data_IF_013687204608
#
_entry.id   IF_013687204608
#
_cell.length_a   1.000
_cell.length_b   1.000
_cell.length_c   1.000
_cell.angle_alpha   90.00
_cell.angle_beta   90.00
_cell.angle_gamma   90.00
#
_symmetry.space_group_name_H-M   'P 1'
#
loop_
_entity.id
_entity.type
_entity.pdbx_description
1 polymer ?
#
# COMPACT_ATOMS: atom_id res chain seq x y z
N UNK A 1 7.57 -11.82 10.98
CA UNK A 1 6.63 -10.94 9.60
C UNK A 1 7.37 -11.08 8.00
N UNK A 2 6.98 -11.22 6.96
CA UNK A 2 8.27 -11.18 5.79
C UNK A 2 7.59 -9.77 5.10
N UNK A 3 7.64 -9.36 4.00
CA UNK A 3 6.95 -9.09 2.75
C UNK A 3 7.19 -9.81 1.66
N UNK A 4 6.37 -9.71 0.99
CA UNK A 4 6.14 -9.77 -0.98
C UNK A 4 5.94 -8.94 -1.62
N UNK A 5 6.90 -8.21 -2.68
CA UNK A 5 5.89 -7.50 -3.25
C UNK A 5 5.79 -7.85 -4.72
N UNK A 6 4.19 -7.45 -5.17
CA UNK A 6 3.58 -7.30 -6.58
C UNK A 6 4.05 -6.79 -7.10
N UNK A 7 4.39 -6.70 -8.19
CA UNK A 7 5.51 -5.63 -8.95
C UNK A 7 4.72 -5.77 -10.42
N UNK A 8 3.90 -6.30 -11.03
CA UNK A 8 3.28 -6.29 -12.25
C UNK A 8 1.50 -6.72 -12.83
N UNK A 9 1.17 -6.25 -13.06
CA UNK A 9 -0.42 -6.50 -13.27
C UNK A 9 -0.78 -8.09 -13.54
N UNK A 10 0.31 -8.69 -13.89
CA UNK A 10 0.15 -10.19 -13.91
C UNK A 10 0.05 -11.15 -12.34
N UNK A 11 0.80 -10.44 -11.79
CA UNK A 11 1.02 -10.82 -10.42
C UNK A 11 -0.28 -10.24 -9.77
N UNK A 12 -0.12 -8.87 -9.95
CA UNK A 12 -1.77 -8.16 -9.31
C UNK A 12 -3.14 -9.56 -9.93
N UNK A 13 -3.29 -9.61 -11.03
CA UNK A 13 -4.39 -10.59 -11.11
C UNK A 13 -4.13 -11.90 -10.56
N UNK A 14 -3.41 -12.57 -10.11
CA UNK A 14 -3.12 -13.39 -9.54
C UNK A 14 -3.81 -13.90 -8.17
N UNK A 15 -3.57 -12.58 -7.74
CA UNK A 15 -3.89 -12.33 -5.98
C UNK A 15 -5.33 -11.93 -5.65
N UNK A 16 -6.26 -11.85 -6.50
CA UNK A 16 -7.67 -11.34 -6.38
C UNK A 16 -8.33 -12.14 -5.46
N UNK A 17 -8.46 -13.64 -5.12
CA UNK A 17 -8.79 -14.40 -4.59
C UNK A 17 -8.53 -13.59 -2.87
N UNK A 18 -6.94 -13.50 -2.27
CA UNK A 18 -6.55 -13.42 -1.51
C UNK A 18 -6.52 -11.86 -1.04
N UNK A 19 -6.37 -11.16 -1.60
CA UNK A 19 -6.83 -9.46 -1.70
C UNK A 19 -8.33 -9.39 -0.80
N UNK A 20 -9.11 -9.65 -1.65
CA UNK A 20 -10.65 -9.49 -1.34
C UNK A 20 -10.90 -10.49 -0.15
N UNK A 21 -10.80 -11.67 0.38
CA UNK A 21 -10.60 -12.18 1.19
C UNK A 21 -10.19 -11.66 2.52
N UNK A 22 -9.07 -11.11 2.04
CA UNK A 22 -8.68 -10.06 3.50
C UNK A 22 -9.19 -9.08 3.89
N UNK A 23 -9.58 -7.95 2.67
CA UNK A 23 -10.05 -6.87 2.62
C UNK A 23 -11.64 -7.41 3.50
N UNK A 24 -12.45 -8.30 3.24
CA UNK A 24 -13.67 -8.73 3.50
C UNK A 24 -13.62 -8.84 5.00
N UNK A 25 -12.51 -8.81 5.62
CA UNK A 25 -12.48 -9.43 7.02
C UNK A 25 -11.28 -7.81 7.57
N UNK A 26 -11.50 -6.68 6.98
CA UNK A 26 -11.00 -5.83 7.35
C UNK A 26 -11.62 -4.54 7.71
N UNK A 27 -11.28 -3.81 8.72
CA UNK A 27 -11.77 -2.63 9.39
C UNK A 27 -12.04 -1.75 8.27
N UNK A 28 -11.03 -1.77 7.35
CA UNK A 28 -11.02 -0.67 6.47
C UNK A 28 -11.69 -1.41 5.09
N UNK A 29 -12.94 -2.24 5.34
CA UNK A 29 -12.87 -2.63 4.27
C UNK A 29 -14.27 -1.65 3.36
N UNK A 30 -13.74 -0.81 2.16
CA UNK A 30 -13.90 -0.16 1.30
C UNK A 30 -13.76 -0.34 -0.14
N UNK A 31 -15.36 0.05 -0.68
CA UNK A 31 -15.10 -0.09 -2.26
C UNK A 31 -13.62 0.26 -2.74
N UNK A 32 -13.03 1.55 -2.46
CA UNK A 32 -11.85 1.85 -3.54
C UNK A 32 -10.77 0.54 -3.07
N UNK A 33 -10.97 0.10 -1.91
CA UNK A 33 -9.72 -1.07 -1.49
C UNK A 33 -10.26 -2.46 -2.21
N UNK A 34 -11.36 -2.63 -2.88
CA UNK A 34 -11.30 -4.05 -3.96
C UNK A 34 -10.55 -4.11 -5.07
N UNK A 35 -9.98 -5.27 -4.86
CA UNK A 35 -9.08 -5.98 -6.08
C UNK A 35 -9.55 -5.26 -7.32
N UNK A 36 -10.95 -5.45 -8.00
CA UNK A 36 -11.59 -4.92 -8.80
C UNK A 36 -11.37 -3.36 -9.19
N UNK A 37 -11.08 -2.67 -8.21
CA UNK A 37 -11.16 -1.19 -8.23
C UNK A 37 -9.62 -1.18 -8.58
N UNK A 38 -8.95 -1.52 -7.65
CA UNK A 38 -7.51 -1.35 -7.93
C UNK A 38 -6.85 -1.84 -8.98
N UNK A 39 -7.36 -3.40 -9.46
CA UNK A 39 -6.66 -3.90 -10.90
C UNK A 39 -7.62 -2.81 -12.17
N UNK A 40 -8.33 -2.70 -12.30
CA UNK A 40 -8.81 -1.67 -13.35
C UNK A 40 -8.35 0.20 -12.91
N UNK A 41 -7.75 0.34 -11.83
CA UNK A 41 -6.81 1.53 -11.77
C UNK A 41 -5.55 1.11 -12.55
N UNK A 42 -5.10 0.17 -12.07
CA UNK A 42 -3.77 -0.46 -12.29
C UNK A 42 -3.63 -0.78 -13.83
N UNK A 43 -4.59 -1.34 -14.35
CA UNK A 43 -4.59 -1.36 -16.21
C UNK A 43 -4.65 -0.03 -16.67
N UNK A 44 -5.09 1.24 -15.98
CA UNK A 44 -5.39 2.17 -16.99
C UNK A 44 -4.13 2.72 -17.07
N UNK A 45 -3.58 3.18 -15.35
CA UNK A 45 -2.58 3.77 -15.20
C UNK A 45 -1.45 3.71 -14.53
N UNK A 46 -1.30 2.50 -14.52
CA UNK A 46 0.46 2.01 -14.35
C UNK A 46 0.93 1.60 -15.65
N UNK A 47 2.35 2.16 -15.98
CA UNK A 47 2.93 2.43 -17.28
C UNK A 47 4.75 2.46 -16.92
N UNK A 48 5.54 2.97 -18.07
CA UNK A 48 7.22 3.31 -17.56
C UNK A 48 7.14 4.86 -16.44
N UNK A 49 6.63 5.19 -16.29
CA UNK A 49 6.70 6.14 -15.42
C UNK A 49 5.84 5.63 -14.41
N UNK A 50 5.04 4.91 -13.91
CA UNK A 50 4.14 4.46 -12.75
C UNK A 50 4.29 2.75 -12.96
N UNK A 51 5.40 2.38 -11.46
CA UNK A 51 5.82 0.75 -11.11
C UNK A 51 4.71 0.32 -10.25
N UNK A 52 3.59 -0.05 -10.40
CA UNK A 52 3.09 -1.28 -9.41
C UNK A 52 3.91 -1.77 -8.02
N UNK A 53 3.93 -1.58 -6.74
CA UNK A 53 4.46 -1.19 -5.59
C UNK A 53 3.24 -1.74 -4.71
N UNK A 54 3.22 -2.94 -4.81
CA UNK A 54 1.92 -3.69 -3.88
C UNK A 54 2.73 -4.43 -2.79
N UNK A 55 2.81 -4.57 -1.49
CA UNK A 55 3.12 -5.03 -0.60
C UNK A 55 2.30 -6.06 0.11
N UNK A 56 2.62 -7.45 0.11
CA UNK A 56 1.74 -8.34 0.69
C UNK A 56 2.78 -8.37 2.19
N UNK A 57 1.97 -8.68 2.99
CA UNK A 57 2.85 -9.03 4.58
C UNK A 57 2.27 -10.63 5.56
N UNK A 58 2.93 -11.10 5.68
CA UNK A 58 2.80 -12.53 6.33
C UNK A 58 2.77 -12.52 7.53
N UNK A 59 2.47 -13.38 8.28
CA UNK A 59 2.95 -13.46 9.37
C UNK A 59 3.79 -14.76 9.55
N UNK A 60 4.34 -15.02 11.02
CA UNK A 60 5.47 -16.14 10.95
C UNK A 60 4.70 -17.79 10.35
N UNK A 61 3.73 -17.66 10.39
CA UNK A 61 2.93 -18.90 10.36
C UNK A 61 2.24 -19.12 8.66
N UNK A 62 2.93 -18.31 7.77
CA UNK A 62 3.08 -18.32 6.52
C UNK A 62 1.40 -17.39 5.81
N UNK A 63 0.76 -16.90 7.26
CA UNK A 63 -0.60 -16.14 6.38
C UNK A 63 -0.31 -14.89 6.10
N UNK A 64 -1.29 -14.66 5.51
CA UNK A 64 -1.61 -13.26 4.97
C UNK A 64 -1.97 -12.16 5.67
N UNK A 65 -1.73 -11.40 6.54
CA UNK A 65 -2.26 -10.34 7.09
C UNK A 65 -1.83 -9.07 7.24
N UNK A 66 -1.35 -8.44 6.15
CA UNK A 66 -1.81 -7.23 5.34
C UNK A 66 -1.54 -6.95 4.18
N UNK A 67 -2.04 -6.20 3.29
CA UNK A 67 -1.67 -5.95 1.86
C UNK A 67 -1.38 -4.00 1.87
N UNK A 68 -0.85 -3.89 1.52
CA UNK A 68 -0.50 -2.39 0.99
C UNK A 68 -0.06 -2.07 -0.48
N UNK A 69 -1.58 -1.26 -0.70
CA UNK A 69 -1.84 -1.14 -2.40
C UNK A 69 -1.22 0.07 -2.82
N UNK A 70 0.21 -0.13 -3.03
CA UNK A 70 0.77 1.19 -3.35
C UNK A 70 1.22 1.53 -4.77
N UNK A 71 1.78 1.85 -5.30
CA UNK A 71 2.93 2.12 -6.81
C UNK A 71 3.95 3.51 -6.74
N UNK A 72 4.80 3.25 -7.08
CA UNK A 72 5.88 4.02 -7.16
C UNK A 72 6.18 5.12 -8.27
N UNK A 73 6.18 6.43 -8.80
CA UNK A 73 6.22 7.21 -9.43
C UNK A 73 7.04 8.17 -9.06
N UNK A 74 7.75 9.11 -11.09
CA UNK A 74 8.80 10.15 -9.93
C UNK A 74 8.24 11.41 -10.74
N UNK A 75 7.82 11.90 -9.02
CA UNK A 75 7.90 12.99 -8.91
C UNK A 75 8.90 14.55 -9.44
N UNK A 76 8.27 15.43 -10.06
CA UNK A 76 8.90 16.20 -10.26
C UNK A 76 8.72 17.58 -9.27
N UNK A 77 9.96 17.95 -8.71
CA UNK A 77 10.18 18.67 -7.46
C UNK A 77 11.45 19.87 -7.65
N UNK A 78 11.19 21.13 -8.21
CA UNK A 78 11.70 21.87 -8.67
C UNK A 78 12.63 21.60 -10.26
N UNK A 79 13.42 22.00 -10.10
CA UNK A 79 14.46 20.94 -11.21
C UNK A 79 14.74 19.72 -11.14
N UNK A 80 14.42 18.93 -9.94
CA UNK A 80 14.87 17.83 -10.00
C UNK A 80 13.72 16.92 -10.32
N UNK A 81 14.11 15.05 -10.19
CA UNK A 81 12.85 14.33 -9.84
C UNK A 81 12.91 13.87 -8.50
N UNK A 82 12.14 13.35 -7.38
CA UNK A 82 12.13 11.69 -6.38
C UNK A 82 10.64 11.47 -7.24
N UNK A 83 11.20 9.79 -6.39
CA UNK A 83 10.62 8.29 -6.26
C UNK A 83 9.49 8.68 -5.08
N UNK A 84 8.32 8.71 -5.62
CA UNK A 84 7.21 8.66 -4.52
C UNK A 84 6.62 7.93 -4.64
N UNK A 85 6.19 6.91 -2.81
CA UNK A 85 4.99 5.97 -3.10
C UNK A 85 3.71 6.75 -2.98
N UNK A 86 2.82 6.12 -3.51
CA UNK A 86 1.32 6.36 -3.43
C UNK A 86 0.77 5.53 -3.72
N UNK A 87 -0.87 5.55 -3.04
CA UNK A 87 -2.03 4.54 -2.89
C UNK A 87 -2.45 4.21 -4.37
N UNK A 88 -2.47 3.19 -4.53
CA UNK A 88 -3.49 2.90 -6.21
C UNK A 88 -5.11 3.46 -5.74
N UNK A 89 -5.37 4.43 -7.09
CA UNK A 89 -6.38 4.92 -6.49
C UNK A 89 -6.45 6.22 -6.73
N UNK A 90 -5.60 6.90 -6.43
CA UNK A 90 -4.51 8.68 -6.53
C UNK A 90 -3.83 8.57 -8.05
N UNK A 91 -3.62 9.69 -8.43
CA UNK A 91 -4.65 11.12 -8.20
C UNK A 91 -6.17 10.92 -9.00
N UNK A 92 -6.24 10.59 -10.23
CA UNK A 92 -7.11 10.22 -11.40
C UNK A 92 -8.82 10.48 -11.04
N UNK A 93 -8.60 9.36 -10.05
CA UNK A 93 -10.16 8.44 -9.85
C UNK A 93 -11.08 9.25 -8.54
N UNK A 94 -10.38 10.73 -7.71
CA UNK A 94 -10.78 10.83 -6.86
C UNK A 94 -11.52 9.89 -6.04
N UNK A 95 -10.26 8.73 -5.61
CA UNK A 95 -11.12 7.76 -4.70
C UNK A 95 -10.76 8.00 -3.08
N UNK A 96 -11.65 7.82 -2.17
CA UNK A 96 -11.46 8.16 -0.96
C UNK A 96 -11.08 7.14 -0.07
N UNK A 97 -10.90 7.09 1.30
CA UNK A 97 -11.18 6.07 2.40
C UNK A 97 -9.72 4.98 1.57
N UNK A 98 -8.89 5.50 1.16
CA UNK A 98 -7.36 5.00 0.98
C UNK A 98 -6.73 4.45 1.99
N UNK A 99 -6.11 3.27 2.58
CA UNK A 99 -5.43 2.73 2.90
C UNK A 99 -4.35 1.41 2.69
N UNK A 100 -3.32 0.82 4.28
CA UNK A 100 -3.54 -0.25 4.10
C UNK A 100 -4.67 -0.77 5.13
N UNK A 101 -4.92 -2.14 4.05
CA UNK A 101 -5.90 -3.05 4.95
C UNK A 101 -5.26 -4.51 5.76
N UNK A 102 -5.76 -5.03 7.08
CA UNK A 102 -4.80 -6.01 7.50
C UNK A 102 -6.14 -6.75 8.12
N UNK A 103 -5.79 -8.21 8.37
CA UNK A 103 -6.26 -8.89 9.72
C UNK A 103 -7.08 -7.93 10.47
N UNK A 104 -7.96 -8.05 11.30
CA UNK A 104 -8.45 -7.10 12.46
C UNK A 104 -7.61 -7.40 13.41
N UNK A 105 -7.43 -6.60 14.17
CA UNK A 105 -6.83 -6.58 15.37
C UNK A 105 -5.14 -7.02 15.34
N UNK A 106 -4.54 -6.97 13.69
CA UNK A 106 -2.92 -7.07 13.08
C UNK A 106 -2.69 -5.33 12.78
N UNK A 107 -3.41 -4.06 13.01
CA UNK A 107 -2.86 -2.93 12.21
C UNK A 107 -2.22 -2.12 12.72
N UNK A 108 -1.76 -2.33 13.67
CA UNK A 108 -0.61 -1.85 14.74
C UNK A 108 0.87 -2.36 14.04
N UNK A 109 0.61 -4.40 13.93
CA UNK A 109 1.97 -4.62 13.80
C UNK A 109 2.27 -4.67 12.66
N UNK A 110 1.42 -4.82 11.69
CA UNK A 110 1.61 -4.81 9.52
C UNK A 110 1.98 -3.38 9.67
N UNK A 111 1.11 -2.15 10.50
CA UNK A 111 1.67 -1.16 10.14
C UNK A 111 3.78 -0.71 10.25
N UNK A 112 3.80 -0.75 11.76
CA UNK A 112 4.98 -1.19 12.26
C UNK A 112 6.16 -1.47 12.01
N UNK A 113 5.77 -3.32 11.14
CA UNK A 113 6.34 -3.70 10.29
C UNK A 113 6.59 -2.99 8.85
N UNK A 114 5.54 -2.78 8.21
CA UNK A 114 5.56 -1.71 7.08
C UNK A 114 6.62 -0.75 6.89
N UNK A 115 6.96 0.12 7.69
CA UNK A 115 7.56 1.40 9.01
C UNK A 115 8.77 0.65 8.66
N UNK A 116 9.41 -0.55 9.09
CA UNK A 116 10.25 -0.80 9.35
C UNK A 116 11.16 -1.46 7.64
N UNK A 117 10.25 -2.04 7.38
CA UNK A 117 10.58 -2.52 5.49
C UNK A 117 10.89 -1.28 5.24
N UNK A 118 9.57 0.23 4.87
CA UNK A 118 10.08 0.90 4.03
C UNK A 118 11.24 1.52 4.07
N UNK A 119 11.56 1.67 5.64
CA UNK A 119 12.92 2.43 6.05
C UNK A 119 14.24 1.47 6.12
N UNK A 120 13.82 0.58 5.85
CA UNK A 120 15.19 -0.83 6.04
C UNK A 120 15.33 -1.02 4.43
N UNK A 121 14.84 -2.55 4.21
CA UNK A 121 14.84 -2.99 2.59
C UNK A 121 14.57 -2.39 1.69
N UNK A 122 13.69 -1.25 1.79
CA UNK A 122 13.10 -1.16 0.68
C UNK A 122 13.64 0.70 0.72
N UNK A 123 14.41 0.86 1.52
CA UNK A 123 14.68 2.43 2.25
C UNK A 123 15.36 2.90 0.35
N UNK A 124 16.48 2.32 -0.64
CA UNK A 124 16.64 2.91 -1.44
C UNK A 124 15.99 3.17 -2.71
N UNK A 125 14.74 2.57 -2.62
CA UNK A 125 13.23 2.52 -3.54
C UNK A 125 12.52 3.61 -3.51
N UNK A 126 12.38 4.83 -2.93
CA UNK A 126 11.85 5.88 -2.55
C UNK A 126 12.38 7.03 -2.02
N UNK A 127 11.82 8.02 -2.26
CA UNK A 127 12.29 9.15 -1.42
C UNK A 127 11.47 10.37 -0.66
N UNK A 128 10.32 10.07 -1.34
CA UNK A 128 8.98 10.43 -0.65
C UNK A 128 7.49 9.39 -0.09
N UNK A 129 6.87 9.57 0.78
CA UNK A 129 5.16 8.76 0.55
C UNK A 129 4.29 9.77 0.85
N UNK A 130 3.23 9.82 0.09
CA UNK A 130 2.13 10.51 -0.43
C UNK A 130 0.64 9.29 0.40
N UNK A 131 0.53 9.62 1.43
CA UNK A 131 -0.77 8.74 1.53
C UNK A 131 -1.98 9.44 1.83
N UNK A 132 -2.54 9.80 0.35
CA UNK A 132 -3.66 10.85 0.31
C UNK A 132 -4.49 9.85 0.60
N UNK A 133 -5.81 11.11 1.02
CA UNK A 133 -7.20 10.21 0.50
C UNK A 133 -7.53 9.11 1.35
N UNK A 134 -6.95 9.14 2.86
CA UNK A 134 -6.92 8.31 3.84
C UNK A 134 -8.09 8.14 4.51
N UNK A 135 -8.57 7.61 5.62
CA UNK A 135 -9.54 8.38 7.05
C UNK A 135 -8.39 8.85 8.07
N UNK A 136 -8.67 10.00 8.60
CA UNK A 136 -8.32 10.42 9.76
C UNK A 136 -8.08 9.63 10.99
N UNK A 137 -8.96 8.10 11.13
CA UNK A 137 -9.14 7.26 11.70
C UNK A 137 -8.16 5.71 11.63
N UNK A 138 -7.66 6.34 10.29
CA UNK A 138 -6.49 5.15 9.70
C UNK A 138 -5.76 4.41 10.88
N UNK A 139 -5.81 3.66 11.30
CA UNK A 139 -4.90 2.82 12.42
C UNK A 139 -3.85 2.30 11.41
N UNK A 140 -3.60 2.28 10.58
CA UNK A 140 -2.60 2.10 10.10
C UNK A 140 -1.42 3.50 9.72
N UNK A 141 -2.21 4.28 9.55
CA UNK A 141 -1.63 5.86 9.91
C UNK A 141 -0.92 6.30 10.56
N UNK A 142 -2.18 6.04 11.70
CA UNK A 142 -1.93 6.64 13.49
C UNK A 142 -0.55 5.64 14.06
N UNK A 143 -0.52 4.57 13.25
CA UNK A 143 1.03 3.57 14.49
C UNK A 143 1.88 4.08 13.36
N UNK A 144 1.79 4.07 12.02
CA UNK A 144 3.37 4.45 11.07
C UNK A 144 3.59 5.74 11.28
N UNK A 145 3.15 6.89 11.92
CA UNK A 145 2.95 8.32 12.47
C UNK A 145 3.89 8.36 14.03
N UNK A 146 2.86 7.47 14.35
CA UNK A 146 3.74 7.08 15.85
C UNK A 146 4.90 6.55 16.10
N UNK A 147 5.13 5.56 15.15
CA UNK A 147 6.39 5.33 15.17
C UNK A 147 7.26 6.08 14.34
N UNK A 148 7.13 6.89 13.53
CA UNK A 148 7.75 7.36 12.73
C UNK A 148 8.50 8.76 13.70
N UNK A 149 7.72 9.45 14.98
CA UNK A 149 7.80 10.48 15.91
C UNK A 149 8.53 9.52 16.97
N UNK A 150 9.02 8.60 17.40
CA UNK A 150 9.61 7.75 18.19
C UNK A 150 11.53 7.48 17.47
N UNK A 151 11.74 7.43 16.69
CA UNK A 151 12.85 7.83 16.21
C UNK A 151 13.84 8.83 16.47
#
# INVERSE_FOLDING_TARGET
MRAEVVASIQELKAIKEQWNKLLEGSISNSIFLTWEWAYSWAECFINEKRELFVVKVYDDGNRLVGIAPWYKSAIKVGPSFMRQISFIGTPETASDYLDVFTTRGREREVSNYLYDYLFGEASNSWDCVNFQDTRAESLFLLSFMHKHRLQ
#
